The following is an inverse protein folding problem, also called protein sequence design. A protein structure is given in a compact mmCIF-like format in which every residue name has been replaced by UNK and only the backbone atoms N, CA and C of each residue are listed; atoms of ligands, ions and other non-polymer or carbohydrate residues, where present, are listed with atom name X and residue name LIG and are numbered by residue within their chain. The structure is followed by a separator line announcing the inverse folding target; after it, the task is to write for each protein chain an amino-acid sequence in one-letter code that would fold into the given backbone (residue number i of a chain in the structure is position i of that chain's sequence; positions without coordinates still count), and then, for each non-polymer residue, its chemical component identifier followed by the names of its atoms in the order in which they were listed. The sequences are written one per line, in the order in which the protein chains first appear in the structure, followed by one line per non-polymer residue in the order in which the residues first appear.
data_IF_004422304751
#
_entry.id   IF_004422304751
#
_cell.length_a   1.000
_cell.length_b   1.000
_cell.length_c   1.000
_cell.angle_alpha   90.00
_cell.angle_beta   90.00
_cell.angle_gamma   90.00
#
_symmetry.space_group_name_H-M   'P 1'
#
loop_
_entity.id
_entity.type
_entity.pdbx_description
1 polymer ?
#
# COMPACT_ATOMS: atom_id res chain seq x y z
N UNK A 1 9.35 3.51 -18.91
CA UNK A 1 8.52 2.80 -18.17
C UNK A 1 7.21 4.13 -17.75
N UNK A 2 6.05 3.95 -18.08
CA UNK A 2 4.89 4.39 -17.13
C UNK A 2 4.46 4.33 -16.12
N UNK A 3 4.59 3.27 -15.37
CA UNK A 3 4.22 2.40 -13.63
C UNK A 3 5.49 2.83 -13.36
N UNK A 4 5.37 3.13 -11.82
CA UNK A 4 5.79 2.25 -10.46
C UNK A 4 4.82 1.40 -9.79
N UNK A 5 5.19 0.36 -9.02
CA UNK A 5 4.35 -0.69 -8.33
C UNK A 5 5.41 -0.95 -7.08
N UNK A 6 4.94 -0.73 -6.05
CA UNK A 6 5.45 -1.07 -4.83
C UNK A 6 4.37 -2.00 -4.01
N UNK A 7 5.21 -3.83 -4.02
CA UNK A 7 4.15 -4.17 -3.03
C UNK A 7 4.58 -4.29 -1.36
N UNK A 8 3.23 -4.50 -0.48
CA UNK A 8 3.20 -4.75 0.88
C UNK A 8 3.63 -6.14 1.45
N UNK A 9 4.46 -6.20 2.44
CA UNK A 9 4.87 -7.20 2.87
C UNK A 9 4.85 -6.99 4.89
N UNK A 10 4.09 -7.98 5.49
CA UNK A 10 4.77 -7.65 6.98
C UNK A 10 5.50 -8.95 7.50
N UNK A 11 5.97 -9.42 8.73
CA UNK A 11 6.87 -10.21 9.17
C UNK A 11 7.92 -11.04 8.10
N UNK A 12 8.65 -10.83 8.57
CA UNK A 12 10.73 -11.46 7.89
C UNK A 12 11.11 -10.15 7.33
N UNK A 13 11.63 -10.95 6.48
CA UNK A 13 12.74 -9.68 5.62
C UNK A 13 12.25 -9.27 4.15
N UNK A 14 11.53 -8.13 3.92
CA UNK A 14 11.23 -7.42 2.77
C UNK A 14 11.82 -5.74 2.52
N UNK A 15 11.15 -5.26 1.61
CA UNK A 15 11.88 -4.18 0.79
C UNK A 15 10.84 -3.19 1.23
N UNK A 16 9.30 -3.22 1.59
CA UNK A 16 8.20 -2.28 2.04
C UNK A 16 7.54 -3.11 2.62
N UNK A 17 6.88 -2.24 3.84
CA UNK A 17 5.44 -2.63 4.48
C UNK A 17 4.62 -1.37 4.78
N UNK A 18 5.34 -0.52 4.19
CA UNK A 18 4.31 0.51 4.01
C UNK A 18 4.00 1.41 2.53
N UNK A 19 3.29 0.86 1.42
CA UNK A 19 3.05 1.23 0.07
C UNK A 19 2.79 2.81 0.07
N UNK A 20 2.00 3.31 0.81
CA UNK A 20 1.32 4.47 1.11
C UNK A 20 2.87 5.86 1.65
N UNK A 21 3.82 5.14 2.13
CA UNK A 21 4.61 5.95 2.41
C UNK A 21 6.01 6.27 0.85
N UNK A 22 5.91 4.81 0.51
CA UNK A 22 6.86 5.26 -0.70
C UNK A 22 6.39 5.78 -1.80
N UNK A 23 4.95 5.56 -1.90
CA UNK A 23 4.37 6.10 -3.24
C UNK A 23 3.70 7.41 -2.94
N UNK A 24 4.04 8.12 -1.56
CA UNK A 24 4.06 9.84 -1.36
C UNK A 24 4.96 10.52 -1.61
N UNK A 25 6.42 9.83 -1.25
CA UNK A 25 7.68 10.00 -1.34
C UNK A 25 7.67 10.18 -3.10
N UNK A 26 7.80 9.23 -3.98
CA UNK A 26 7.81 9.08 -5.56
C UNK A 26 6.99 10.60 -5.70
N UNK A 27 5.53 10.11 -5.16
CA UNK A 27 4.46 11.34 -5.93
C UNK A 27 4.55 12.95 -5.91
N UNK A 28 5.89 13.25 -4.52
CA UNK A 28 6.40 14.23 -4.88
C UNK A 28 7.31 14.50 -5.23
N UNK A 29 8.25 13.44 -5.92
CA UNK A 29 9.30 13.86 -6.60
C UNK A 29 9.35 13.33 -8.55
N UNK A 30 7.96 13.18 -8.99
CA UNK A 30 7.42 12.66 -9.80
C UNK A 30 6.53 13.72 -10.61
N UNK A 31 6.28 13.82 -12.15
CA UNK A 31 4.96 14.43 -12.19
C UNK A 31 4.49 13.24 -13.47
N UNK A 32 5.38 12.47 -14.03
CA UNK A 32 4.57 11.57 -15.22
C UNK A 32 4.07 10.37 -14.91
N UNK A 33 4.98 9.41 -14.18
CA UNK A 33 4.65 7.86 -14.19
C UNK A 33 3.63 7.93 -13.50
N UNK A 34 2.64 6.46 -13.59
CA UNK A 34 1.70 6.02 -12.36
C UNK A 34 2.00 5.45 -11.30
N UNK A 35 1.34 5.55 -10.17
CA UNK A 35 2.17 5.07 -8.81
C UNK A 35 0.94 3.82 -8.26
N UNK A 36 1.82 2.73 -8.28
CA UNK A 36 0.77 1.47 -7.64
C UNK A 36 0.84 1.09 -6.81
N UNK A 37 0.14 0.66 -6.06
CA UNK A 37 0.05 -0.42 -4.82
C UNK A 37 -0.28 -2.09 -5.87
N UNK A 38 1.19 -2.74 -5.55
CA UNK A 38 1.25 -4.33 -6.04
C UNK A 38 1.32 -5.29 -4.86
N UNK A 39 0.47 -5.25 -3.64
CA UNK A 39 -0.84 -4.55 -3.72
C UNK A 39 -0.54 -4.43 -1.92
N UNK A 40 -1.75 -3.30 -1.70
CA UNK A 40 -1.80 -3.24 -0.51
C UNK A 40 -3.12 -4.67 0.21
N UNK A 41 -2.25 -4.61 1.41
CA UNK A 41 -2.80 -5.91 1.94
C UNK A 41 -3.90 -5.25 3.22
N UNK A 42 -5.60 -5.35 2.31
CA UNK A 42 -6.56 -4.83 3.11
C UNK A 42 -6.95 -5.36 3.92
N UNK A 43 -6.93 -6.85 4.30
CA UNK A 43 -7.27 -7.90 5.36
C UNK A 43 -6.43 -7.49 6.21
N UNK A 44 -5.76 -6.81 6.66
CA UNK A 44 -5.66 -6.40 8.17
C UNK A 44 -4.98 -4.83 8.23
N UNK A 45 -5.53 -3.89 7.65
CA UNK A 45 -5.41 -2.34 7.82
C UNK A 45 -7.11 -1.87 7.96
N UNK A 46 -7.47 -1.24 8.75
CA UNK A 46 -8.72 -0.29 8.70
C UNK A 46 -8.36 0.46 7.44
N UNK A 47 -10.20 0.23 6.78
CA UNK A 47 -10.56 0.32 5.37
C UNK A 47 -10.62 1.48 5.32
N UNK A 48 -11.52 2.46 6.40
CA UNK A 48 -11.04 4.29 6.40
C UNK A 48 -9.91 4.60 6.27
N UNK A 49 -8.70 3.94 7.10
CA UNK A 49 -7.43 4.37 6.94
C UNK A 49 -6.85 4.10 5.68
N UNK A 50 -7.15 3.37 5.03
CA UNK A 50 -6.41 2.91 3.48
C UNK A 50 -7.38 3.88 2.40
N UNK A 51 -8.64 4.18 2.83
CA UNK A 51 -9.14 5.26 1.81
C UNK A 51 -8.80 6.44 2.51
N UNK A 52 -8.57 6.93 3.01
CA UNK A 52 -7.57 8.35 3.53
C UNK A 52 -6.24 8.65 3.16
N UNK A 53 -5.77 7.30 3.37
CA UNK A 53 -4.30 7.75 3.25
C UNK A 53 -4.15 7.57 1.44
N UNK A 54 -4.86 6.90 0.49
CA UNK A 54 -4.78 6.67 -0.53
C UNK A 54 -4.96 7.76 -1.76
N UNK A 55 -6.38 8.46 -1.02
CA UNK A 55 -6.98 9.51 -1.27
C UNK A 55 -5.84 10.84 -1.17
N UNK A 56 -5.01 11.01 -0.35
CA UNK A 56 -4.09 12.02 0.18
C UNK A 56 -2.66 11.88 -1.04
N UNK A 57 -2.67 10.09 -1.16
CA UNK A 57 -1.35 10.02 -2.12
C UNK A 57 -2.48 10.74 -4.09
N UNK A 58 -3.29 10.34 -3.96
CA UNK A 58 -4.34 10.67 -5.39
C UNK A 58 -4.20 12.10 -5.64
N UNK A 59 -3.79 13.00 -4.44
CA UNK A 59 -3.97 14.35 -4.58
C UNK A 59 -2.89 14.76 -4.73
N UNK A 60 -1.43 14.19 -3.95
CA UNK A 60 -0.58 14.62 -4.38
C UNK A 60 0.03 13.98 -5.65
N UNK A 61 -0.28 12.81 -6.00
CA UNK A 61 0.03 12.91 -7.44
C UNK A 61 -0.53 13.42 -8.49
N UNK A 62 -1.62 14.23 -8.46
CA UNK A 62 -2.70 15.05 -9.37
C UNK A 62 -3.02 13.77 -10.19
N UNK A 63 -3.84 12.69 -9.56
CA UNK A 63 -4.86 11.48 -10.11
C UNK A 63 -4.16 10.66 -10.49
N UNK A 64 -2.64 10.39 -10.31
CA UNK A 64 -1.48 9.37 -11.16
C UNK A 64 -1.68 7.78 -10.37
N UNK A 65 -2.16 8.19 -9.08
CA UNK A 65 -2.71 6.90 -8.33
C UNK A 65 -3.14 5.48 -8.93
N UNK A 66 -2.89 4.32 -8.39
CA UNK A 66 -3.41 3.23 -9.08
C UNK A 66 -3.60 1.95 -7.36
N UNK A 67 -4.82 2.16 -7.27
CA UNK A 67 -4.66 1.41 -5.92
C UNK A 67 -5.19 -0.40 -6.22
N UNK A 68 -4.22 -1.10 -6.07
CA UNK A 68 -4.19 -2.34 -6.17
C UNK A 68 -4.43 -3.31 -5.03
N UNK A 69 -5.44 -4.32 -4.54
CA UNK A 69 -5.98 -4.53 -3.21
C UNK A 69 -5.63 -6.32 -2.97
N UNK A 70 -5.14 -6.60 -2.54
CA UNK A 70 -4.84 -8.20 -1.94
C UNK A 70 -5.37 -8.47 -0.83
N UNK A 71 -5.34 -9.80 -0.48
CA UNK A 71 -5.35 -10.53 1.28
C UNK A 71 -4.20 -10.54 1.86
N UNK A 72 -3.13 -10.63 1.36
CA UNK A 72 -1.96 -11.21 1.10
C UNK A 72 -2.08 -12.38 2.13
N UNK A 73 -0.46 -13.12 2.54
CA UNK A 73 -0.37 -14.62 1.90
C UNK A 73 0.11 -15.05 3.37
N UNK A 74 0.49 -14.14 3.99
CA UNK A 74 1.43 -14.46 5.22
C UNK A 74 0.77 -14.24 6.57
N UNK A 75 0.79 -15.35 6.98
CA UNK A 75 -0.21 -15.87 8.67
C UNK A 75 0.20 -15.19 9.69
N UNK A 76 1.64 -14.93 9.48
CA UNK A 76 2.85 -14.44 10.40
C UNK A 76 2.04 -12.59 10.57
N UNK A 77 1.13 -12.06 9.94
CA UNK A 77 1.01 -10.74 9.69
C UNK A 77 -0.04 -10.51 10.57
N UNK A 78 -0.92 -11.67 10.97
CA UNK A 78 -2.44 -11.17 11.42
C UNK A 78 -2.25 -10.49 12.81
N UNK A 79 -1.37 -11.18 13.64
CA UNK A 79 -1.21 -10.96 15.44
C UNK A 79 -0.46 -9.79 15.40
N UNK A 80 0.51 -9.50 14.76
CA UNK A 80 1.44 -7.60 14.61
C UNK A 80 0.16 -6.86 13.96
N UNK A 81 -1.27 -6.87 13.55
CA UNK A 81 -1.92 -5.99 13.42
C UNK A 81 -3.48 -6.23 14.28
N UNK A 82 -2.77 -7.33 15.51
CA UNK A 82 -3.85 -7.33 16.74
C UNK A 82 -4.82 -8.30 16.09
N UNK A 83 -5.14 -9.35 14.79
CA UNK A 83 -6.05 -9.50 14.24
C UNK A 83 -5.53 -11.34 14.48
N UNK A 84 -6.50 -12.14 14.56
CA UNK A 84 -6.55 -13.70 14.51
C UNK A 84 -7.01 -13.91 13.26
N UNK A 85 -6.35 -14.54 13.02
CA UNK A 85 -6.17 -15.52 11.45
C UNK A 85 -7.92 -16.55 11.26
N UNK A 86 -8.47 -16.50 12.22
CA UNK A 86 -9.55 -17.35 12.21
C UNK A 86 -10.79 -16.48 12.10
N UNK A 87 -10.82 -14.64 12.59
CA UNK A 87 -11.51 -14.20 12.40
C UNK A 87 -11.89 -13.79 10.92
#
# INVERSE_FOLDING_TARGET
FDSFSVGERHAGEFISSSPTTVLAAIAAVTDRIRLQSGVTVLAVLDPVRVAEDYATIDQLSRGRLELGIGKGHEALQYPLFGLDLAD
#
